data_IF_412453839741
#
_entry.id   IF_412453839741
#
_cell.length_a   1.000
_cell.length_b   1.000
_cell.length_c   1.000
_cell.angle_alpha   90.00
_cell.angle_beta   90.00
_cell.angle_gamma   90.00
#
_symmetry.space_group_name_H-M   'P 1'
#
loop_
_entity.id
_entity.type
_entity.pdbx_description
1 polymer ?
#
# COMPACT_ATOMS: atom_id res chain seq x y z
N UNK A 1 -3.40 12.84 18.40
CA UNK A 1 -4.68 12.13 17.73
C UNK A 1 -4.51 12.91 16.89
N UNK A 2 -4.62 12.39 15.40
CA UNK A 2 -5.41 13.46 14.03
C UNK A 2 -6.81 13.49 14.36
N UNK A 3 -7.12 14.54 13.84
CA UNK A 3 -9.03 15.13 13.83
C UNK A 3 -9.42 14.51 12.44
N UNK A 4 -10.65 14.54 12.73
CA UNK A 4 -11.17 13.84 11.79
C UNK A 4 -11.00 14.19 10.08
N UNK A 5 -10.86 15.62 10.27
CA UNK A 5 -10.83 16.25 8.96
C UNK A 5 -9.52 15.78 8.75
N UNK A 6 -8.35 15.35 9.16
CA UNK A 6 -7.04 14.90 8.63
C UNK A 6 -7.47 13.63 8.34
N UNK A 7 -7.81 12.63 9.20
CA UNK A 7 -8.43 11.50 8.58
C UNK A 7 -9.11 11.23 7.54
N UNK A 8 -10.14 12.08 7.35
CA UNK A 8 -10.98 11.89 6.27
C UNK A 8 -9.80 12.27 4.88
N UNK A 9 -9.29 13.21 5.07
CA UNK A 9 -8.32 13.43 3.93
C UNK A 9 -7.22 12.60 3.70
N UNK A 10 -6.51 11.88 4.41
CA UNK A 10 -5.84 10.25 4.35
C UNK A 10 -6.88 9.51 3.85
N UNK A 11 -7.41 9.04 3.89
CA UNK A 11 -8.50 8.36 3.65
C UNK A 11 -8.92 8.70 1.90
N UNK A 12 -9.04 9.75 1.44
CA UNK A 12 -9.49 10.34 -0.04
C UNK A 12 -7.88 9.81 -0.38
N UNK A 13 -6.58 10.50 -0.29
CA UNK A 13 -5.29 10.12 -0.80
C UNK A 13 -4.96 8.72 -0.87
N UNK A 14 -5.72 7.66 0.40
CA UNK A 14 -5.68 6.34 0.17
C UNK A 14 -6.11 5.55 -0.88
N UNK A 15 -7.18 6.12 -1.29
CA UNK A 15 -8.25 5.94 -2.69
C UNK A 15 -7.31 6.19 -3.68
N UNK A 16 -6.28 6.85 -3.46
CA UNK A 16 -5.62 7.25 -4.81
C UNK A 16 -4.28 6.35 -4.52
N UNK A 17 -3.60 6.38 -5.95
CA UNK A 17 -2.27 5.60 -5.96
C UNK A 17 -0.98 6.84 -5.25
N UNK A 18 -0.31 5.50 -4.50
CA UNK A 18 0.84 6.62 -3.87
C UNK A 18 1.66 7.48 -5.03
N UNK A 19 2.16 8.84 -4.58
CA UNK A 19 3.42 9.55 -5.52
C UNK A 19 4.13 8.81 -6.62
N UNK A 20 4.50 7.88 -5.88
CA UNK A 20 5.69 6.88 -6.37
C UNK A 20 5.02 6.06 -7.69
N UNK A 21 3.80 5.93 -7.59
CA UNK A 21 2.97 4.91 -8.36
C UNK A 21 2.71 3.25 -7.82
N UNK A 22 3.40 3.09 -6.32
CA UNK A 22 2.88 2.02 -5.69
C UNK A 22 1.94 2.23 -5.43
N UNK A 23 1.87 1.08 -3.79
CA UNK A 23 1.00 1.30 -2.69
C UNK A 23 2.11 2.11 -1.43
N UNK A 24 0.62 2.41 -1.24
CA UNK A 24 0.55 3.21 0.27
C UNK A 24 1.22 2.40 1.10
N UNK A 25 2.63 2.67 1.73
CA UNK A 25 3.05 2.26 3.00
C UNK A 25 3.39 3.21 4.17
N UNK A 26 3.48 3.02 5.61
CA UNK A 26 3.82 3.27 6.70
C UNK A 26 4.58 4.75 6.47
N UNK A 27 5.71 4.60 5.65
CA UNK A 27 6.65 5.85 5.89
C UNK A 27 5.81 6.93 4.57
N UNK A 28 5.45 6.30 3.47
CA UNK A 28 4.79 7.18 2.74
C UNK A 28 3.17 7.75 3.70
N UNK A 29 2.60 7.59 3.69
CA UNK A 29 1.89 7.75 5.04
C UNK A 29 2.04 8.99 6.14
N UNK A 30 3.49 8.37 6.68
CA UNK A 30 4.11 9.44 7.90
C UNK A 30 4.49 10.90 7.11
N UNK A 31 5.13 10.82 5.42
CA UNK A 31 6.03 11.49 5.02
C UNK A 31 4.31 12.87 4.76
N UNK A 32 3.54 12.09 4.07
CA UNK A 32 2.26 12.98 3.58
C UNK A 32 1.65 13.65 4.92
N UNK A 33 1.64 12.74 5.85
CA UNK A 33 1.42 13.33 7.21
C UNK A 33 2.20 14.21 8.28
N UNK A 34 3.52 14.93 7.02
CA UNK A 34 4.63 15.71 8.04
C UNK A 34 4.11 16.60 7.11
N UNK A 35 3.80 16.82 5.68
CA UNK A 35 3.28 17.75 5.29
C UNK A 35 2.02 18.57 5.56
N UNK A 36 1.17 17.77 5.45
CA UNK A 36 -0.11 17.91 6.24
C UNK A 36 -0.17 18.79 7.43
N UNK A 37 0.93 18.40 8.38
CA UNK A 37 0.37 18.85 9.93
C UNK A 37 1.99 20.23 10.18
N UNK A 38 2.50 19.78 8.95
CA UNK A 38 3.65 21.00 9.30
C UNK A 38 4.83 20.71 10.28
N UNK A 39 4.98 19.16 10.73
CA UNK A 39 5.26 18.62 11.81
C UNK A 39 5.64 17.14 11.56
N UNK A 40 7.13 16.84 11.93
CA UNK A 40 7.69 15.46 12.16
C UNK A 40 6.51 14.48 12.42
N UNK A 41 6.56 13.33 11.86
CA UNK A 41 5.55 12.43 11.76
C UNK A 41 6.42 11.23 11.63
N UNK A 42 6.78 10.38 12.77
CA UNK A 42 7.76 8.94 12.59
C UNK A 42 6.63 7.87 11.75
N UNK A 43 7.79 7.16 11.09
CA UNK A 43 6.86 6.15 10.28
C UNK A 43 6.33 4.95 11.00
N UNK A 44 7.02 4.65 12.19
CA UNK A 44 5.91 4.09 13.21
C UNK A 44 4.59 4.42 13.51
N UNK A 45 4.31 5.96 13.40
CA UNK A 45 3.10 6.47 13.24
C UNK A 45 2.54 6.02 11.96
N UNK A 46 2.90 6.35 11.16
CA UNK A 46 2.00 6.25 10.14
C UNK A 46 1.83 4.68 9.53
N UNK A 47 2.24 3.87 10.32
CA UNK A 47 1.90 2.23 10.19
C UNK A 47 0.86 2.64 10.91
N UNK A 48 0.95 2.77 12.35
CA UNK A 48 -0.35 2.53 13.42
C UNK A 48 -1.43 3.10 12.92
N UNK A 49 -1.43 4.55 12.15
CA UNK A 49 -2.69 5.00 11.71
C UNK A 49 -3.32 4.02 10.75
N UNK A 50 -2.27 3.43 9.47
CA UNK A 50 -3.16 2.49 8.54
C UNK A 50 -3.73 1.14 9.32
N UNK A 51 -2.60 0.66 10.34
CA UNK A 51 -3.81 -0.31 10.44
C UNK A 51 -4.69 0.13 12.03
N UNK A 52 -5.11 1.24 12.07
CA UNK A 52 -6.28 1.82 13.10
C UNK A 52 -7.42 2.07 12.05
N UNK A 53 -6.63 2.67 10.98
CA UNK A 53 -8.17 2.47 9.80
C UNK A 53 -8.18 1.38 9.30
N UNK A 54 -7.76 -0.11 9.41
CA UNK A 54 -7.86 -1.36 8.94
C UNK A 54 -7.62 -1.28 7.64
N UNK A 55 -6.90 -0.56 6.72
CA UNK A 55 -6.33 -0.14 5.70
C UNK A 55 -5.60 -1.98 5.00
N UNK A 56 -6.25 -2.42 4.00
CA UNK A 56 -5.39 -3.34 3.71
C UNK A 56 -4.96 -3.59 2.06
N UNK A 57 -3.82 -3.87 1.99
CA UNK A 57 -3.22 -3.61 0.75
C UNK A 57 -3.53 -4.55 -0.29
N UNK A 58 -4.81 -4.49 -0.83
CA UNK A 58 -5.38 -5.21 -1.81
C UNK A 58 -4.46 -5.08 -2.97
N UNK A 59 -3.66 -5.95 -3.53
CA UNK A 59 -3.12 -6.01 -4.57
C UNK A 59 -3.65 -7.31 -5.33
N UNK A 60 -5.23 -6.90 -6.66
CA UNK A 60 -4.92 -8.50 -6.68
C UNK A 60 -3.89 -9.41 -7.35
N UNK A 61 -4.06 -10.73 -6.83
CA UNK A 61 -3.33 -11.83 -6.52
C UNK A 61 -2.75 -11.78 -7.89
N UNK A 62 -1.42 -11.77 -8.10
CA UNK A 62 -0.89 -11.86 -10.25
C UNK A 62 -1.06 -13.27 -10.09
N UNK A 63 -2.24 -13.07 -11.59
CA UNK A 63 -2.78 -14.72 -12.04
C UNK A 63 -1.53 -15.16 -12.40
N UNK A 64 -1.42 -16.29 -12.40
CA UNK A 64 0.27 -17.38 -13.18
C UNK A 64 -0.36 -17.27 -14.45
N UNK A 65 0.50 -16.66 -15.31
CA UNK A 65 0.33 -16.66 -16.56
C UNK A 65 0.43 -18.16 -16.36
N UNK A 66 -0.52 -19.04 -18.28
CA UNK A 66 -0.98 -20.33 -18.34
C UNK A 66 0.24 -20.64 -18.77
N UNK A 67 1.56 -21.66 -17.86
CA UNK A 67 3.14 -21.93 -18.39
C UNK A 67 2.40 -22.73 -19.85
N UNK A 68 3.93 -22.61 -20.80
CA UNK A 68 3.32 -23.33 -21.74
C UNK A 68 3.17 -24.77 -21.84
N UNK A 69 2.27 -25.60 -22.53
CA UNK A 69 2.26 -26.43 -22.78
C UNK A 69 3.40 -27.43 -23.10
N UNK A 70 4.03 -26.88 -23.54
CA UNK A 70 5.20 -28.05 -24.55
C UNK A 70 6.60 -28.09 -23.31
N UNK A 71 6.60 -27.22 -22.29
CA UNK A 71 7.75 -27.04 -21.26
C UNK A 71 7.40 -28.00 -20.42
N UNK A 72 6.18 -28.43 -19.72
CA UNK A 72 5.49 -29.33 -19.07
C UNK A 72 5.47 -30.65 -19.38
N UNK A 73 5.42 -31.03 -20.85
CA UNK A 73 5.45 -31.96 -21.35
C UNK A 73 6.83 -32.78 -21.22
N UNK A 74 7.62 -31.51 -21.60
CA UNK A 74 9.28 -32.42 -21.62
C UNK A 74 9.85 -32.62 -20.29
N UNK A 75 9.76 -31.52 -19.06
CA UNK A 75 9.93 -31.82 -17.87
C UNK A 75 9.07 -33.06 -17.49
N UNK A 76 7.74 -33.88 -17.72
CA UNK A 76 7.42 -34.51 -16.68
C UNK A 76 7.95 -36.15 -17.37
N UNK A 77 8.78 -35.69 -18.54
CA UNK A 77 9.52 -36.72 -18.96
C UNK A 77 10.60 -37.62 -18.59
N UNK A 78 11.17 -37.02 -18.04
CA UNK A 78 12.79 -37.35 -16.89
C UNK A 78 11.96 -37.75 -15.23
#
# INVERSE_FOLDING_TARGET
MLTDEQQAQLYQILSDNAPDGGLWNGRKVADYLCELLERPVSPQQGWRILKQMNFTLKVPRPSLGKSNPQQQQDWKKN
#
